data_IF_757836953090
#
_entry.id   IF_757836953090
#
_cell.length_a   1.000
_cell.length_b   1.000
_cell.length_c   1.000
_cell.angle_alpha   90.00
_cell.angle_beta   90.00
_cell.angle_gamma   90.00
#
_symmetry.space_group_name_H-M   'P 1'
#
loop_
_entity.id
_entity.type
_entity.pdbx_description
1 polymer ?
#
# COMPACT_ATOMS: atom_id res chain seq x y z
N UNK A 1 -37.69 18.60 19.89
CA UNK A 1 -38.49 17.56 19.13
C UNK A 1 -40.09 17.75 19.13
N UNK A 2 -40.79 17.88 18.14
CA UNK A 2 -40.48 17.20 16.77
C UNK A 2 -40.71 18.46 16.05
N UNK A 3 -40.34 18.65 14.26
CA UNK A 3 -39.84 17.15 13.02
C UNK A 3 -40.01 17.91 11.79
N UNK A 4 -38.98 17.50 10.93
CA UNK A 4 -38.84 16.64 9.55
C UNK A 4 -39.94 16.85 8.32
N UNK A 5 -39.20 17.52 7.83
CA UNK A 5 -39.56 17.54 6.38
C UNK A 5 -39.15 18.78 5.61
N UNK A 6 -38.75 18.39 4.26
CA UNK A 6 -38.06 17.38 3.31
C UNK A 6 -37.58 18.10 1.92
N UNK A 7 -36.12 17.95 1.46
CA UNK A 7 -35.35 18.15 0.62
C UNK A 7 -34.83 16.72 0.15
N UNK A 8 -36.16 16.01 -0.42
CA UNK A 8 -36.25 15.51 -0.93
C UNK A 8 -36.69 14.80 -2.39
N UNK A 9 -36.66 15.96 -3.99
CA UNK A 9 -37.04 15.42 -4.99
C UNK A 9 -36.25 15.85 -6.08
N UNK A 10 -34.72 15.96 -6.01
CA UNK A 10 -33.95 16.33 -7.15
C UNK A 10 -32.88 14.90 -7.64
N UNK A 11 -32.69 13.77 -6.85
CA UNK A 11 -32.04 12.86 -6.81
C UNK A 11 -32.32 11.71 -7.32
N UNK A 12 -33.43 11.14 -7.69
CA UNK A 12 -34.24 9.93 -7.86
C UNK A 12 -34.24 9.83 -9.14
N UNK A 13 -33.89 10.22 -10.05
CA UNK A 13 -34.46 10.18 -11.75
C UNK A 13 -32.37 9.76 -12.44
N UNK A 14 -31.77 9.76 -11.60
CA UNK A 14 -30.86 9.51 -12.26
C UNK A 14 -30.68 7.40 -11.72
N UNK A 15 -31.04 6.86 -11.80
CA UNK A 15 -30.95 5.44 -11.82
C UNK A 15 -32.18 4.98 -12.05
N UNK A 16 -31.51 5.11 -13.72
CA UNK A 16 -32.16 4.08 -14.48
C UNK A 16 -31.37 2.79 -14.67
N UNK A 17 -31.76 1.72 -14.93
CA UNK A 17 -30.82 0.79 -15.13
C UNK A 17 -30.87 0.34 -16.46
N UNK A 18 -28.74 0.47 -17.01
CA UNK A 18 -28.94 0.38 -18.58
C UNK A 18 -28.72 -1.36 -18.70
N UNK A 19 -29.87 -1.83 -19.18
CA UNK A 19 -30.02 -3.69 -19.39
C UNK A 19 -28.95 -3.89 -20.25
N UNK A 20 -27.93 -4.46 -20.19
CA UNK A 20 -27.51 -5.44 -20.99
C UNK A 20 -27.02 -6.15 -20.56
N UNK A 21 -27.81 -7.78 -21.22
CA UNK A 21 -27.18 -8.72 -21.52
C UNK A 21 -25.91 -8.74 -21.97
N UNK A 22 -25.04 -9.52 -21.74
CA UNK A 22 -25.01 -10.99 -21.37
C UNK A 22 -23.08 -11.23 -21.41
N UNK A 23 -23.70 -12.27 -20.38
CA UNK A 23 -21.88 -13.19 -19.97
C UNK A 23 -21.79 -13.83 -21.60
N UNK A 24 -20.56 -13.95 -21.61
CA UNK A 24 -20.03 -14.97 -22.18
C UNK A 24 -18.53 -14.37 -23.11
N UNK A 25 -17.62 -13.44 -23.06
CA UNK A 25 -16.36 -12.65 -23.32
C UNK A 25 -15.36 -12.63 -23.20
N UNK A 26 -15.26 -13.56 -21.70
CA UNK A 26 -13.66 -13.44 -20.52
C UNK A 26 -12.88 -14.45 -20.56
N UNK A 27 -12.09 -14.70 -21.43
CA UNK A 27 -10.85 -16.29 -21.38
C UNK A 27 -10.98 -16.70 -19.54
N UNK A 28 -9.51 -17.81 -20.14
CA UNK A 28 -9.22 -18.21 -18.99
C UNK A 28 -8.15 -17.27 -18.18
N UNK A 29 -7.82 -16.64 -18.41
CA UNK A 29 -6.88 -15.50 -17.72
C UNK A 29 -7.87 -14.81 -16.26
N UNK A 30 -9.07 -14.21 -16.79
CA UNK A 30 -9.99 -13.39 -15.56
C UNK A 30 -10.19 -14.63 -14.44
N UNK A 31 -10.25 -15.50 -14.76
CA UNK A 31 -10.88 -16.46 -14.01
C UNK A 31 -9.06 -16.99 -12.40
N UNK A 32 -8.16 -16.23 -12.85
CA UNK A 32 -6.83 -16.78 -11.87
C UNK A 32 -6.67 -15.10 -11.46
N UNK A 33 -6.79 -14.16 -11.21
CA UNK A 33 -6.75 -13.24 -10.72
C UNK A 33 -8.24 -12.94 -9.94
N UNK A 34 -9.23 -13.30 -10.08
CA UNK A 34 -10.47 -13.27 -9.39
C UNK A 34 -10.11 -14.27 -8.04
N UNK A 35 -9.38 -15.66 -8.18
CA UNK A 35 -8.94 -16.56 -7.00
C UNK A 35 -7.96 -15.88 -6.27
N UNK A 36 -6.88 -15.49 -6.62
CA UNK A 36 -6.35 -14.70 -5.58
C UNK A 36 -6.56 -13.51 -4.89
N UNK A 37 -7.48 -12.87 -5.47
CA UNK A 37 -8.48 -11.89 -4.68
C UNK A 37 -8.96 -12.27 -3.65
N UNK A 38 -9.75 -13.41 -3.84
CA UNK A 38 -10.89 -13.93 -2.85
C UNK A 38 -10.40 -14.57 -1.78
N UNK A 39 -9.08 -14.74 -2.23
CA UNK A 39 -8.70 -16.42 -0.69
C UNK A 39 -7.76 -15.57 0.33
N UNK A 40 -7.46 -14.40 0.62
CA UNK A 40 -6.73 -13.99 1.75
C UNK A 40 -6.80 -12.65 2.50
N UNK A 41 -7.62 -12.06 1.68
CA UNK A 41 -8.00 -10.53 2.47
C UNK A 41 -9.12 -10.71 3.71
N UNK A 42 -9.90 -11.75 4.17
CA UNK A 42 -10.85 -11.73 5.03
C UNK A 42 -10.50 -12.50 6.22
N UNK A 43 -9.08 -12.52 6.69
CA UNK A 43 -8.13 -12.09 8.02
C UNK A 43 -7.54 -11.61 8.14
N UNK A 44 -7.97 -10.35 8.36
CA UNK A 44 -7.45 -9.49 9.83
C UNK A 44 -7.83 -10.44 11.51
N UNK A 45 -7.11 -11.12 11.65
CA UNK A 45 -7.12 -11.00 13.03
C UNK A 45 -6.64 -10.30 13.96
N UNK A 46 -8.13 -10.25 14.89
CA UNK A 46 -8.17 -9.53 15.91
C UNK A 46 -7.18 -7.87 15.96
N UNK A 47 -7.72 -6.62 15.85
CA UNK A 47 -6.76 -5.60 15.53
C UNK A 47 -5.68 -5.34 16.68
N UNK A 48 -5.92 -6.22 17.97
CA UNK A 48 -4.66 -5.85 18.72
C UNK A 48 -3.36 -6.38 18.37
N UNK A 49 -2.91 -5.07 17.77
CA UNK A 49 -0.90 -5.67 18.21
C UNK A 49 -1.00 -6.14 19.27
N UNK A 50 0.16 -7.30 19.25
CA UNK A 50 0.60 -8.21 20.42
C UNK A 50 2.44 -7.36 20.40
N UNK A 51 3.25 -7.79 21.48
CA UNK A 51 4.09 -7.08 21.71
C UNK A 51 4.97 -7.88 20.86
N UNK A 52 4.76 -8.90 20.31
CA UNK A 52 5.71 -9.97 19.29
C UNK A 52 5.82 -9.85 18.17
N UNK A 53 4.36 -8.84 17.57
CA UNK A 53 4.65 -8.18 16.36
C UNK A 53 4.90 -7.04 16.19
N UNK A 54 4.91 -6.34 17.19
CA UNK A 54 5.33 -4.93 17.39
C UNK A 54 7.22 -5.07 16.82
N UNK A 55 7.90 -5.99 17.78
CA UNK A 55 8.99 -6.37 17.66
C UNK A 55 9.52 -6.96 16.10
N UNK A 56 8.37 -7.90 16.07
CA UNK A 56 8.62 -8.48 14.62
C UNK A 56 8.84 -6.75 13.36
N UNK A 57 7.70 -6.60 13.33
CA UNK A 57 7.39 -5.37 12.59
C UNK A 57 8.55 -4.49 12.40
N UNK A 58 9.42 -3.86 13.61
CA UNK A 58 10.51 -2.60 14.07
C UNK A 58 11.74 -3.84 13.23
N UNK A 59 11.79 -5.23 13.38
CA UNK A 59 12.86 -5.97 12.57
C UNK A 59 12.74 -6.05 11.28
N UNK A 60 11.51 -6.45 11.10
CA UNK A 60 11.30 -5.90 9.69
C UNK A 60 11.81 -4.60 8.67
N UNK A 61 11.59 -3.64 10.06
CA UNK A 61 11.58 -1.98 9.40
C UNK A 61 13.16 -1.66 9.68
N UNK A 62 14.06 -2.94 9.84
CA UNK A 62 15.27 -2.73 10.66
C UNK A 62 15.58 -1.51 11.72
N UNK A 63 14.89 -1.28 12.71
CA UNK A 63 14.72 -0.45 13.78
C UNK A 63 14.83 -1.43 15.21
N UNK A 64 15.98 -1.15 15.45
CA UNK A 64 16.08 -1.46 17.35
C UNK A 64 15.21 -0.71 18.07
N UNK A 65 14.96 -1.15 18.67
CA UNK A 65 13.60 -1.02 19.91
C UNK A 65 14.27 -1.50 21.70
N UNK A 66 14.33 -0.37 22.38
CA UNK A 66 14.07 -1.56 23.77
C UNK A 66 12.90 -1.85 24.33
N UNK A 67 12.85 -2.43 25.17
CA UNK A 67 12.08 -3.01 26.10
C UNK A 67 10.72 -2.16 26.84
N UNK A 68 11.17 -1.05 26.81
CA UNK A 68 10.46 0.16 27.51
C UNK A 68 9.91 0.80 26.67
N UNK A 69 9.82 0.76 24.98
CA UNK A 69 9.63 1.19 23.72
C UNK A 69 8.21 0.50 23.39
N UNK A 70 8.52 -0.64 23.36
CA UNK A 70 8.04 -1.93 22.72
C UNK A 70 6.34 -1.75 23.55
N UNK A 71 6.13 -1.17 24.69
CA UNK A 71 4.58 -1.21 25.34
C UNK A 71 4.08 0.09 24.87
N UNK A 72 5.21 1.49 25.18
CA UNK A 72 4.14 2.65 24.89
C UNK A 72 4.22 2.39 23.16
N UNK A 73 4.74 1.93 22.45
CA UNK A 73 4.50 1.62 20.11
C UNK A 73 3.47 0.73 20.19
N UNK A 74 3.02 -0.40 21.22
CA UNK A 74 1.64 -1.17 20.84
C UNK A 74 0.90 -0.16 21.49
N UNK A 75 0.41 0.28 22.28
CA UNK A 75 -0.34 1.05 22.99
C UNK A 75 -0.65 2.38 20.99
N UNK A 76 -0.01 2.91 20.84
CA UNK A 76 0.18 4.16 20.18
C UNK A 76 -0.07 3.54 18.49
N UNK A 77 0.34 2.06 18.22
CA UNK A 77 -0.14 1.49 17.22
C UNK A 77 -1.01 1.04 17.13
N UNK A 78 -1.82 0.55 18.20
CA UNK A 78 -3.06 0.16 18.37
C UNK A 78 -4.16 1.38 18.22
N UNK A 79 -3.78 2.29 18.83
CA UNK A 79 -4.92 3.90 18.63
C UNK A 79 -4.68 4.26 16.63
N UNK A 80 -3.48 4.21 16.30
CA UNK A 80 -3.61 4.29 14.87
C UNK A 80 -4.34 3.51 14.04
N UNK A 81 -4.51 1.82 14.36
CA UNK A 81 -5.26 1.13 13.34
C UNK A 81 -6.54 1.23 13.82
N UNK A 82 -6.82 1.06 15.14
CA UNK A 82 -8.86 1.60 15.71
C UNK A 82 -8.81 3.01 14.46
N UNK A 83 -7.69 3.71 14.09
CA UNK A 83 -8.93 4.79 13.95
C UNK A 83 -9.05 4.31 11.96
N UNK A 84 -7.64 3.98 11.38
CA UNK A 84 -7.72 3.73 10.49
C UNK A 84 -9.23 2.55 9.74
N UNK A 85 -9.68 1.76 11.11
CA UNK A 85 -10.87 0.62 10.91
C UNK A 85 -11.71 1.63 10.64
N UNK A 86 -12.36 3.17 10.68
CA UNK A 86 -13.04 4.02 10.29
C UNK A 86 -13.55 3.56 8.63
N UNK A 87 -11.99 3.29 8.05
CA UNK A 87 -12.69 3.36 6.70
C UNK A 87 -13.36 2.11 6.03
N UNK A 88 -12.82 0.97 6.71
CA UNK A 88 -14.03 -0.33 6.70
C UNK A 88 -15.47 0.06 6.10
N UNK A 89 -16.19 0.63 6.88
CA UNK A 89 -17.63 1.87 6.86
C UNK A 89 -17.65 1.84 5.52
N UNK A 90 -16.99 1.95 4.45
CA UNK A 90 -16.95 2.50 3.40
C UNK A 90 -16.79 1.14 2.65
N UNK A 91 -17.92 0.92 1.67
CA UNK A 91 -17.83 0.33 0.34
C UNK A 91 -17.32 0.62 -0.43
N UNK A 92 -16.34 -0.29 -1.11
CA UNK A 92 -15.67 -0.25 -2.12
C UNK A 92 -15.75 -1.00 -3.52
N UNK A 93 -16.99 -1.94 -3.36
CA UNK A 93 -17.31 -3.22 -4.63
C UNK A 93 -16.92 -2.43 -5.81
N UNK A 94 -16.32 -2.94 -6.54
CA UNK A 94 -16.07 -2.60 -8.05
C UNK A 94 -15.47 -1.57 -8.72
N UNK A 95 -14.53 -0.62 -7.46
CA UNK A 95 -13.79 0.49 -7.31
C UNK A 95 -12.76 -0.16 -7.61
N UNK A 96 -12.20 0.59 -8.86
CA UNK A 96 -10.47 0.09 -9.53
C UNK A 96 -9.48 1.34 -8.49
N UNK A 97 -8.70 0.61 -7.87
CA UNK A 97 -7.37 1.03 -7.20
C UNK A 97 -6.96 1.81 -7.65
N UNK A 98 -6.48 3.03 -6.97
CA UNK A 98 -5.42 4.25 -7.70
C UNK A 98 -4.14 3.45 -7.51
N UNK A 99 -3.52 3.06 -8.37
CA UNK A 99 -1.95 2.73 -8.57
C UNK A 99 -1.16 4.84 -9.16
N UNK A 100 -0.81 4.91 -8.37
CA UNK A 100 0.00 6.42 -8.56
C UNK A 100 -0.91 7.90 -9.08
N UNK A 101 0.23 8.91 -9.19
CA UNK A 101 -0.07 10.35 -9.03
C UNK A 101 -1.23 10.20 -10.04
N UNK A 102 -2.66 10.34 -10.14
CA UNK A 102 -3.47 10.81 -10.86
C UNK A 102 -3.95 10.03 -12.39
N UNK A 103 -5.02 9.49 -12.13
CA UNK A 103 -5.34 8.93 -13.18
C UNK A 103 -5.13 9.65 -14.58
N UNK A 104 -3.85 9.97 -15.15
CA UNK A 104 -4.18 10.52 -16.12
C UNK A 104 -3.70 9.05 -17.50
N UNK A 105 -3.83 8.94 -18.59
CA UNK A 105 -4.41 7.96 -19.72
C UNK A 105 -2.98 8.27 -20.30
N UNK A 106 -1.73 9.24 -20.75
CA UNK A 106 -1.32 9.52 -20.65
C UNK A 106 0.17 8.37 -19.96
N UNK A 107 -0.13 8.50 -19.13
CA UNK A 107 0.75 7.66 -17.63
C UNK A 107 0.76 6.23 -18.16
N UNK A 108 -0.28 6.10 -18.55
CA UNK A 108 -0.09 4.31 -18.98
C UNK A 108 0.94 3.95 -19.97
N UNK A 109 1.61 4.36 -20.44
CA UNK A 109 2.66 4.57 -21.25
C UNK A 109 3.68 4.60 -20.32
N UNK A 110 4.13 3.42 -19.87
CA UNK A 110 5.67 3.00 -19.19
C UNK A 110 6.64 4.64 -19.40
N UNK A 111 7.19 5.44 -18.94
CA UNK A 111 8.37 6.25 -19.29
C UNK A 111 9.28 5.71 -19.59
N UNK A 112 9.81 5.40 -20.97
CA UNK A 112 11.18 4.92 -21.36
C UNK A 112 12.14 5.90 -21.21
N UNK A 113 13.31 5.44 -20.99
CA UNK A 113 14.75 5.89 -20.75
C UNK A 113 15.39 5.62 -22.33
N UNK A 114 16.26 6.29 -22.95
CA UNK A 114 17.26 5.67 -23.65
C UNK A 114 18.10 4.57 -23.54
N UNK A 115 19.01 4.07 -24.28
CA UNK A 115 20.05 2.91 -23.45
C UNK A 115 21.11 3.88 -24.13
N UNK A 116 21.72 4.93 -23.55
CA UNK A 116 22.55 5.48 -23.63
C UNK A 116 23.22 5.69 -22.47
N UNK A 117 25.15 6.11 -22.67
CA UNK A 117 25.87 5.90 -20.80
C UNK A 117 25.79 7.28 -21.04
N UNK A 118 25.40 7.95 -20.28
CA UNK A 118 25.40 9.15 -19.63
C UNK A 118 26.61 9.48 -18.74
N UNK A 119 26.93 8.56 -17.96
CA UNK A 119 27.66 9.45 -16.73
C UNK A 119 28.98 8.18 -16.28
N UNK A 120 30.08 8.17 -15.51
CA UNK A 120 31.34 7.11 -15.08
C UNK A 120 31.98 7.95 -14.83
N UNK A 121 32.96 6.92 -13.59
CA UNK A 121 34.20 6.87 -13.71
C UNK A 121 34.27 8.13 -12.66
N UNK A 122 34.03 8.57 -11.40
CA UNK A 122 33.78 9.07 -10.75
C UNK A 122 33.87 8.49 -9.09
N UNK A 123 34.53 7.55 -9.03
CA UNK A 123 34.54 6.95 -7.34
C UNK A 123 34.83 7.92 -6.22
N UNK A 124 35.02 9.12 -6.44
CA UNK A 124 35.29 10.09 -5.34
C UNK A 124 34.17 10.58 -4.88
N UNK A 125 33.53 11.12 -5.89
CA UNK A 125 32.89 12.02 -5.84
C UNK A 125 31.10 10.94 -5.42
N UNK A 126 31.13 9.58 -6.09
CA UNK A 126 30.46 8.54 -5.16
C UNK A 126 30.07 8.49 -3.72
N UNK A 127 31.45 8.06 -3.61
CA UNK A 127 31.91 7.92 -1.94
C UNK A 127 32.22 9.00 -0.92
N UNK A 128 31.99 10.40 -1.42
CA UNK A 128 31.92 11.36 -1.01
C UNK A 128 31.23 11.37 0.79
N UNK A 129 29.65 10.82 0.76
CA UNK A 129 28.94 10.65 1.88
C UNK A 129 29.65 9.15 2.56
N UNK A 130 30.74 8.56 2.10
CA UNK A 130 30.54 7.17 2.76
C UNK A 130 31.22 7.26 4.28
N UNK A 131 30.48 6.69 5.04
CA UNK A 131 31.14 6.59 6.43
C UNK A 131 32.28 6.26 6.53
N UNK A 132 32.62 5.08 5.56
CA UNK A 132 33.73 4.29 5.72
C UNK A 132 34.13 3.90 4.04
N UNK A 133 35.47 4.03 3.40
CA UNK A 133 35.73 3.00 2.35
C UNK A 133 37.29 2.60 2.52
N UNK A 134 37.41 1.54 1.37
CA UNK A 134 38.27 0.99 1.28
C UNK A 134 38.63 0.72 -0.23
N UNK A 135 39.94 1.99 -0.70
CA UNK A 135 39.88 2.16 -2.01
C UNK A 135 38.35 3.04 -2.82
N UNK A 136 37.97 1.81 -4.16
CA UNK A 136 36.77 2.43 -4.39
C UNK A 136 35.81 2.03 -4.00
N UNK A 137 35.59 1.03 -2.84
CA UNK A 137 34.51 0.23 -2.25
C UNK A 137 33.68 0.65 -0.68
N UNK A 138 32.51 1.00 -0.49
CA UNK A 138 32.11 0.96 1.03
C UNK A 138 32.07 -0.51 1.41
N UNK A 139 32.80 0.04 2.69
CA UNK A 139 33.09 -0.99 3.94
C UNK A 139 32.18 -1.20 4.64
N UNK A 140 31.53 -2.71 5.01
CA UNK A 140 30.23 -2.86 5.33
C UNK A 140 31.10 -4.21 6.80
N UNK A 141 30.40 -4.57 7.67
CA UNK A 141 30.77 -5.34 8.51
C UNK A 141 30.46 -6.96 7.89
N UNK A 142 31.55 -7.17 8.13
CA UNK A 142 31.39 -9.30 7.05
C UNK A 142 29.48 -9.97 7.91
N UNK A 143 28.82 -10.07 6.21
CA UNK A 143 28.11 -10.98 7.00
C UNK A 143 28.41 -12.62 7.29
N UNK A 144 28.20 -13.02 8.60
CA UNK A 144 28.24 -14.10 9.24
C UNK A 144 27.30 -14.80 9.50
N UNK A 145 27.11 -16.40 9.08
CA UNK A 145 26.22 -17.33 9.20
C UNK A 145 26.64 -18.02 11.37
#
# INVERSE_FOLDING_TARGET
MPGSGGVSAGFRELLRPARWRTALDFGPAARFLALVCTLNWGSFPNMSLDTATVRRVASLARIHLEDEEVTRLQAELNGILAWVEQLQAVDTAGIEPLAGGAAMPELAVLRMRDDVVTDGGMPEKVLANAPDRQGDFFTVPKVVE
#
